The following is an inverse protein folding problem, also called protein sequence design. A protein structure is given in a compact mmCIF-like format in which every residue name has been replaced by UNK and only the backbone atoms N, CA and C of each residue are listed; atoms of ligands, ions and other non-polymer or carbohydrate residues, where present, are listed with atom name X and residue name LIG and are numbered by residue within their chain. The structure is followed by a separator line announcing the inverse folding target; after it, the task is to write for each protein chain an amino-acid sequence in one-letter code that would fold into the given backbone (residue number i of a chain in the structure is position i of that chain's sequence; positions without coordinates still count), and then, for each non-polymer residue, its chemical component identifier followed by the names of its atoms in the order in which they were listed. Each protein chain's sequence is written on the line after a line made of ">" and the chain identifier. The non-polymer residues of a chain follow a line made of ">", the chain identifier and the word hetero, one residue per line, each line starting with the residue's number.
data_IF_456244344386
#
_entry.id   IF_456244344386
#
_cell.length_a   1.000
_cell.length_b   1.000
_cell.length_c   1.000
_cell.angle_alpha   90.00
_cell.angle_beta   90.00
_cell.angle_gamma   90.00
#
_symmetry.space_group_name_H-M   'P 1'
#
loop_
_entity.id
_entity.type
_entity.pdbx_description
1 polymer ?
#
# COMPACT_ATOMS: atom_id res chain seq x y z
N UNK A 1 13.50 23.08 22.20
CA UNK A 1 14.14 21.51 21.86
C UNK A 1 14.87 21.52 20.81
N UNK A 2 16.42 21.11 20.46
CA UNK A 2 16.74 20.98 18.88
C UNK A 2 16.36 19.74 18.23
N UNK A 3 15.42 20.03 17.28
CA UNK A 3 14.45 18.99 15.92
C UNK A 3 15.76 17.95 16.23
N UNK A 4 15.42 16.36 16.15
CA UNK A 4 16.02 15.64 15.88
C UNK A 4 16.67 15.56 14.79
N UNK A 5 17.96 15.30 14.48
CA UNK A 5 18.77 14.44 13.30
C UNK A 5 18.37 13.77 12.45
N UNK A 6 17.86 13.70 11.44
CA UNK A 6 17.03 12.74 10.46
C UNK A 6 17.96 12.23 9.56
N UNK A 7 18.43 11.04 9.41
CA UNK A 7 19.17 10.42 8.40
C UNK A 7 18.10 9.46 7.46
N UNK A 8 18.49 9.78 6.31
CA UNK A 8 17.78 8.54 5.68
C UNK A 8 18.65 7.82 4.50
N UNK A 9 18.07 6.19 4.59
CA UNK A 9 18.91 5.59 4.29
C UNK A 9 18.33 5.00 2.86
N UNK A 10 18.65 4.64 1.83
CA UNK A 10 18.16 3.64 1.16
C UNK A 10 18.77 3.38 -0.41
N UNK A 11 17.80 2.72 -1.04
CA UNK A 11 18.29 3.06 -2.72
C UNK A 11 17.70 3.98 -3.41
N UNK A 12 18.48 4.97 -4.26
CA UNK A 12 17.51 5.65 -5.51
C UNK A 12 17.82 4.60 -6.88
N UNK A 13 16.28 5.05 -7.18
CA UNK A 13 16.03 3.65 -8.09
C UNK A 13 15.22 5.19 -9.22
N UNK A 14 15.18 4.83 -10.79
CA UNK A 14 14.30 5.36 -11.59
C UNK A 14 12.68 4.59 -12.05
N UNK A 15 11.67 5.43 -11.34
CA UNK A 15 10.40 5.07 -11.47
C UNK A 15 10.11 5.05 -12.71
N UNK A 16 9.69 4.64 -13.68
CA UNK A 16 9.06 4.60 -15.30
C UNK A 16 7.64 3.77 -14.84
N UNK A 17 6.41 4.27 -14.73
CA UNK A 17 5.35 3.97 -15.11
C UNK A 17 4.47 3.90 -16.71
N UNK A 18 4.44 2.77 -16.76
CA UNK A 18 4.05 2.18 -18.23
C UNK A 18 2.44 2.45 -18.53
N UNK A 19 1.93 2.55 -17.68
CA UNK A 19 0.29 2.79 -18.21
C UNK A 19 -0.35 3.93 -18.15
N UNK A 20 0.35 5.05 -18.40
CA UNK A 20 -0.04 6.38 -18.69
C UNK A 20 0.65 7.14 -20.26
N UNK A 21 -0.52 7.94 -21.04
CA UNK A 21 0.13 8.29 -22.13
C UNK A 21 1.58 8.67 -22.83
N UNK A 22 1.75 9.65 -21.38
CA UNK A 22 3.17 10.22 -21.24
C UNK A 22 3.93 9.19 -19.84
N UNK A 23 4.94 8.73 -20.58
CA UNK A 23 6.08 8.02 -19.09
C UNK A 23 6.48 8.69 -18.09
N UNK A 24 5.74 8.99 -17.13
CA UNK A 24 6.30 9.49 -15.99
C UNK A 24 7.59 8.67 -16.09
N UNK A 25 8.79 10.01 -15.93
CA UNK A 25 10.32 9.15 -15.25
C UNK A 25 10.25 10.41 -14.04
N UNK A 26 10.71 9.47 -12.77
CA UNK A 26 10.83 10.13 -11.81
C UNK A 26 11.95 9.20 -10.59
N UNK A 27 13.19 10.15 -10.13
CA UNK A 27 13.80 9.19 -8.50
C UNK A 27 12.56 8.94 -7.93
N UNK A 28 12.92 7.89 -7.84
CA UNK A 28 12.29 7.22 -6.81
C UNK A 28 13.15 6.31 -5.45
N UNK A 29 12.31 5.41 -4.65
CA UNK A 29 13.21 4.80 -3.78
C UNK A 29 12.97 5.98 -3.16
N UNK A 30 14.55 5.93 -2.11
CA UNK A 30 15.08 6.97 -0.77
C UNK A 30 13.88 8.56 -0.62
N UNK A 31 14.10 8.72 -2.14
CA UNK A 31 13.60 9.78 -2.08
C UNK A 31 12.30 10.33 -2.20
N UNK A 32 11.60 9.22 -1.97
CA UNK A 32 9.76 9.35 -1.33
C UNK A 32 9.71 9.71 -0.38
N UNK A 33 10.36 8.65 1.19
CA UNK A 33 10.97 9.60 2.15
C UNK A 33 10.94 11.11 2.38
N UNK A 34 12.17 11.22 1.51
CA UNK A 34 13.07 12.96 1.47
C UNK A 34 11.63 13.54 0.86
N UNK A 35 11.15 13.45 0.64
CA UNK A 35 9.86 14.32 -0.16
C UNK A 35 8.38 14.25 1.44
N UNK A 36 8.67 13.21 1.80
CA UNK A 36 7.88 13.75 3.31
C UNK A 36 8.86 14.66 3.82
N UNK A 37 9.49 14.23 4.44
CA UNK A 37 10.40 15.34 5.20
C UNK A 37 10.75 16.41 4.23
N UNK A 38 10.98 16.87 3.61
CA UNK A 38 10.92 18.25 2.60
C UNK A 38 9.75 18.72 2.74
N UNK A 39 8.13 18.45 2.52
CA UNK A 39 6.68 18.40 2.52
C UNK A 39 6.83 19.38 4.40
N UNK A 40 7.82 18.72 5.49
CA UNK A 40 7.25 18.59 6.67
C UNK A 40 7.89 20.20 7.11
N UNK A 41 9.15 20.42 6.32
CA UNK A 41 10.23 21.30 6.32
C UNK A 41 11.14 20.85 7.14
N UNK A 42 11.42 19.31 7.41
CA UNK A 42 12.13 18.85 8.23
C UNK A 42 13.62 19.05 7.80
N UNK A 43 14.04 19.12 8.11
CA UNK A 43 15.84 18.85 8.21
C UNK A 43 16.48 17.47 7.99
N UNK A 44 16.88 17.08 7.26
CA UNK A 44 17.04 15.69 6.87
C UNK A 44 18.80 15.17 5.98
N UNK A 45 19.44 14.49 6.49
CA UNK A 45 20.77 13.92 6.13
C UNK A 45 20.45 12.99 5.15
N UNK A 46 20.55 13.12 3.95
CA UNK A 46 20.76 11.23 2.89
C UNK A 46 22.08 10.84 2.43
N UNK A 47 22.17 9.45 3.26
CA UNK A 47 22.79 8.42 2.47
C UNK A 47 22.26 7.38 1.43
N UNK A 48 22.76 7.44 0.82
CA UNK A 48 22.20 6.30 -0.92
C UNK A 48 23.29 5.51 -1.29
N UNK A 49 22.64 4.41 -1.86
CA UNK A 49 23.34 3.51 -2.83
C UNK A 49 22.31 4.01 -4.12
N UNK A 50 23.56 4.09 -5.19
CA UNK A 50 22.58 4.39 -6.64
C UNK A 50 24.29 3.79 -7.70
N UNK A 51 23.96 3.64 -8.89
CA UNK A 51 24.79 3.45 -10.03
C UNK A 51 25.45 4.92 -10.07
N UNK A 52 26.93 4.96 -10.62
CA UNK A 52 27.90 6.12 -10.35
C UNK A 52 26.99 7.39 -11.22
N UNK A 53 26.39 6.53 -12.19
CA UNK A 53 25.91 7.67 -13.69
C UNK A 53 24.71 8.39 -13.19
N UNK A 54 24.11 8.07 -12.12
CA UNK A 54 23.08 8.91 -11.66
C UNK A 54 23.61 9.54 -10.69
N UNK A 55 24.36 9.84 -10.32
CA UNK A 55 25.22 10.61 -8.97
C UNK A 55 24.75 12.27 -9.03
N UNK A 56 24.96 12.39 -9.87
CA UNK A 56 24.68 14.23 -9.92
C UNK A 56 23.15 14.62 -10.25
N UNK A 57 22.52 13.52 -10.66
CA UNK A 57 20.83 13.83 -10.27
C UNK A 57 20.11 13.56 -9.26
N UNK A 58 20.93 12.39 -8.64
CA UNK A 58 20.31 12.52 -7.10
C UNK A 58 20.86 13.53 -5.96
N UNK A 59 22.05 14.23 -6.12
CA UNK A 59 22.63 15.57 -5.73
C UNK A 59 21.60 16.69 -5.86
N UNK A 60 21.24 17.07 -6.91
CA UNK A 60 20.78 17.89 -7.63
C UNK A 60 19.12 17.95 -6.64
N UNK A 61 18.61 17.04 -7.00
CA UNK A 61 17.08 16.47 -6.67
C UNK A 61 17.32 16.41 -4.92
N UNK A 62 18.26 15.82 -4.38
CA UNK A 62 18.11 15.91 -2.96
C UNK A 62 18.56 17.20 -2.87
N UNK A 63 19.37 17.95 -2.74
CA UNK A 63 19.81 19.09 -2.70
C UNK A 63 18.31 20.27 -2.62
N UNK A 64 17.42 19.76 -4.19
CA UNK A 64 16.60 20.69 -4.11
C UNK A 64 15.23 20.16 -2.95
N UNK A 65 15.09 19.07 -2.38
CA UNK A 65 14.18 18.78 -1.60
C UNK A 65 15.02 18.73 -0.01
N UNK A 66 15.70 20.02 0.00
CA UNK A 66 16.44 20.37 1.01
C UNK A 66 17.27 19.20 1.90
N UNK A 67 17.58 18.30 1.57
CA UNK A 67 18.76 17.50 2.25
C UNK A 67 20.07 18.50 2.74
N UNK A 68 20.36 18.16 3.74
CA UNK A 68 21.46 19.04 4.68
C UNK A 68 22.79 18.42 4.46
N UNK A 69 23.25 17.21 4.21
CA UNK A 69 24.33 16.79 3.35
C UNK A 69 23.76 15.41 2.66
N UNK A 70 24.72 15.14 1.52
CA UNK A 70 24.35 13.96 1.28
C UNK A 70 25.53 13.19 0.79
N UNK A 71 25.32 11.74 1.03
CA UNK A 71 26.45 10.74 0.98
C UNK A 71 26.38 9.89 0.40
N UNK A 72 27.04 8.98 -0.84
CA UNK A 72 26.79 8.05 -1.63
C UNK A 72 27.31 6.83 -0.49
N UNK A 73 27.10 6.29 0.23
CA UNK A 73 27.63 5.24 0.84
C UNK A 73 27.76 3.30 0.24
N UNK A 74 27.23 3.54 -1.59
CA UNK A 74 27.43 3.03 -1.99
C UNK A 74 27.27 2.74 -3.17
N UNK A 75 27.74 1.93 -4.35
CA UNK A 75 27.71 1.85 -5.82
C UNK A 75 26.90 0.75 -6.12
N UNK A 76 25.89 0.63 -7.34
CA UNK A 76 25.50 -0.07 -7.82
C UNK A 76 25.83 -0.48 -9.00
N UNK A 77 26.27 -1.63 -9.49
CA UNK A 77 26.87 -1.97 -11.08
C UNK A 77 25.86 -3.23 -11.15
N UNK A 78 26.06 -2.99 -12.92
CA UNK A 78 25.28 -4.39 -13.61
C UNK A 78 23.91 -4.16 -13.75
N UNK A 79 23.20 -3.45 -13.30
CA UNK A 79 21.84 -2.95 -13.20
C UNK A 79 21.99 -1.57 -13.65
N UNK A 80 21.21 -0.91 -14.19
CA UNK A 80 20.35 0.28 -14.73
C UNK A 80 19.80 0.99 -13.59
N UNK A 81 19.11 0.48 -12.52
CA UNK A 81 18.78 1.13 -11.16
C UNK A 81 16.98 1.29 -11.88
N UNK A 82 16.73 0.77 -13.07
CA UNK A 82 15.14 1.21 -13.19
C UNK A 82 14.42 0.28 -12.67
N UNK A 83 13.08 0.76 -12.48
CA UNK A 83 11.58 0.34 -11.67
C UNK A 83 10.90 0.44 -12.75
N UNK A 84 10.42 -0.58 -13.55
CA UNK A 84 9.02 -0.32 -14.16
C UNK A 84 7.97 -0.70 -13.56
N UNK A 85 6.70 0.16 -13.51
CA UNK A 85 5.67 -0.24 -12.40
C UNK A 85 4.42 -0.02 -13.66
N UNK A 86 3.74 -1.22 -13.43
CA UNK A 86 2.56 -1.68 -13.94
C UNK A 86 1.26 -1.28 -13.71
N UNK A 87 0.90 -0.82 -12.72
CA UNK A 87 -0.46 -0.44 -12.00
C UNK A 87 0.35 0.90 -10.93
N UNK A 88 0.32 1.75 -11.15
CA UNK A 88 0.28 3.21 -10.42
C UNK A 88 -0.58 3.06 -8.99
N UNK A 89 -1.75 2.42 -9.26
CA UNK A 89 -2.91 2.99 -7.94
C UNK A 89 -3.05 2.10 -6.65
N UNK A 90 -2.47 0.83 -7.39
CA UNK A 90 -2.14 -0.51 -6.16
C UNK A 90 -4.06 -1.10 -5.95
N UNK A 91 -4.54 -1.51 -7.17
CA UNK A 91 -5.98 -1.55 -7.64
C UNK A 91 -5.67 -3.19 -7.00
N UNK A 92 -4.87 -4.00 -7.28
CA UNK A 92 -4.05 -4.77 -6.74
C UNK A 92 -2.79 -5.12 -6.90
N UNK A 93 -2.13 -6.21 -7.79
CA UNK A 93 -0.56 -6.03 -7.83
C UNK A 93 0.23 -5.05 -8.60
N UNK A 94 1.14 -3.80 -8.16
CA UNK A 94 1.28 -3.20 -8.80
C UNK A 94 2.54 -3.78 -10.32
N UNK A 95 2.61 -5.02 -10.18
CA UNK A 95 3.86 -5.69 -11.34
C UNK A 95 4.93 -4.89 -11.25
N UNK A 96 5.95 -4.42 -10.38
CA UNK A 96 7.18 -3.87 -10.21
C UNK A 96 7.85 -4.74 -10.71
N UNK A 97 9.14 -4.19 -11.67
CA UNK A 97 9.74 -4.95 -12.65
C UNK A 97 11.45 -4.59 -12.59
N UNK A 98 12.49 -4.80 -11.98
CA UNK A 98 13.56 -4.30 -11.81
C UNK A 98 14.18 -5.22 -13.11
N UNK A 99 14.80 -3.63 -13.95
CA UNK A 99 15.82 -3.93 -15.12
C UNK A 99 17.24 -4.67 -14.73
N UNK A 100 17.15 -5.66 -15.48
CA UNK A 100 18.69 -6.01 -15.38
C UNK A 100 18.60 -7.00 -13.93
N UNK A 101 17.54 -6.99 -12.83
CA UNK A 101 17.57 -7.24 -11.73
C UNK A 101 18.72 -8.43 -11.01
N UNK A 102 18.93 -9.29 -11.99
CA UNK A 102 19.77 -10.40 -11.69
C UNK A 102 21.09 -9.90 -12.03
N UNK A 103 21.74 -8.89 -12.57
CA UNK A 103 22.70 -8.45 -12.46
C UNK A 103 23.01 -7.46 -11.60
N UNK A 104 22.50 -7.24 -10.99
CA UNK A 104 22.46 -6.01 -9.73
C UNK A 104 23.14 -6.63 -8.44
N UNK A 105 24.51 -5.52 -8.23
CA UNK A 105 25.49 -5.86 -7.38
C UNK A 105 25.79 -4.48 -6.50
N UNK A 106 25.37 -4.65 -5.14
CA UNK A 106 25.76 -3.51 -4.48
C UNK A 106 27.34 -3.51 -3.78
N UNK A 107 27.81 -2.36 -3.92
CA UNK A 107 29.25 -2.30 -2.63
C UNK A 107 29.13 -0.84 -1.85
N UNK A 108 29.22 -1.86 -0.54
CA UNK A 108 28.52 -0.69 0.65
C UNK A 108 30.02 -0.26 1.24
N UNK A 109 30.10 0.61 1.19
CA UNK A 109 31.48 1.93 2.11
C UNK A 109 31.14 2.29 3.53
N UNK A 110 31.52 1.01 4.34
CA UNK A 110 31.22 1.25 5.55
C UNK A 110 31.39 2.39 6.49
N UNK A 111 32.84 3.09 5.90
CA UNK A 111 33.11 3.99 6.49
C UNK A 111 32.42 5.38 6.53
N UNK A 112 32.04 5.67 5.18
CA UNK A 112 31.13 6.84 4.74
C UNK A 112 29.62 6.80 5.47
N UNK A 113 29.25 5.18 5.66
CA UNK A 113 28.48 5.16 5.95
C UNK A 113 28.36 5.52 7.83
N UNK A 114 28.97 5.15 8.39
CA UNK A 114 29.35 5.12 10.00
C UNK A 114 29.24 6.48 9.85
N UNK A 115 30.28 7.75 8.94
CA UNK A 115 30.81 9.18 9.33
C UNK A 115 28.88 9.60 9.27
N UNK A 116 27.87 9.19 8.90
CA UNK A 116 26.29 9.52 8.36
C UNK A 116 26.19 9.30 9.52
N UNK A 117 25.91 8.00 10.11
CA UNK A 117 24.89 7.90 11.30
C UNK A 117 25.35 8.49 12.55
N UNK A 118 26.75 8.28 12.84
CA UNK A 118 27.39 9.34 14.19
C UNK A 118 26.62 10.48 14.46
N UNK A 119 26.13 11.34 13.06
CA UNK A 119 25.76 12.64 13.02
C UNK A 119 24.10 12.94 13.67
N UNK A 120 23.37 11.15 13.13
CA UNK A 120 21.82 11.34 13.33
C UNK A 120 21.37 10.78 14.89
N UNK A 121 20.62 11.16 14.98
CA UNK A 121 19.70 10.66 16.28
C UNK A 121 18.50 9.61 15.84
N UNK A 122 18.00 10.02 14.98
CA UNK A 122 17.10 9.19 14.31
C UNK A 122 17.90 8.79 12.92
N UNK A 123 17.71 7.59 12.68
CA UNK A 123 18.22 6.51 11.30
C UNK A 123 17.16 6.23 10.63
N UNK A 124 16.25 6.11 9.26
CA UNK A 124 15.23 5.31 8.70
C UNK A 124 16.10 5.08 7.62
N UNK A 125 15.67 3.72 7.63
CA UNK A 125 16.28 3.09 6.50
C UNK A 125 15.65 1.91 5.94
N UNK A 126 15.31 2.74 4.67
CA UNK A 126 14.28 2.10 3.65
C UNK A 126 14.65 0.82 2.79
N UNK A 127 14.22 -0.58 2.99
CA UNK A 127 14.98 -1.43 2.36
C UNK A 127 14.82 -1.25 1.18
N UNK A 128 16.08 -1.66 0.26
CA UNK A 128 16.13 -1.96 -1.27
C UNK A 128 17.09 -3.09 -1.76
N UNK A 129 17.38 -3.22 -2.71
CA UNK A 129 18.46 -4.25 -2.60
C UNK A 129 19.82 -4.79 -2.46
N UNK A 130 19.99 -4.00 -1.38
CA UNK A 130 21.23 -3.88 -0.69
C UNK A 130 21.00 -4.96 0.37
N UNK A 131 21.98 -5.22 1.14
CA UNK A 131 22.27 -5.97 2.15
C UNK A 131 21.56 -5.47 3.58
N UNK A 132 20.24 -5.44 4.07
CA UNK A 132 19.64 -4.93 5.13
C UNK A 132 20.90 -5.30 6.48
N UNK A 133 20.90 -6.26 6.66
CA UNK A 133 21.59 -6.55 7.70
C UNK A 133 23.67 -5.98 7.47
N UNK A 134 24.13 -5.88 6.42
CA UNK A 134 25.83 -5.21 6.57
C UNK A 134 25.25 -3.67 7.07
N UNK A 135 24.27 -2.93 6.51
CA UNK A 135 23.99 -1.46 6.63
C UNK A 135 23.64 -1.92 8.25
N UNK A 136 22.68 -2.38 9.27
CA UNK A 136 22.44 -2.57 10.50
C UNK A 136 23.87 -3.29 11.32
N UNK A 137 25.01 -4.27 10.58
CA UNK A 137 25.40 -4.27 11.39
C UNK A 137 27.21 -3.05 11.72
N UNK A 138 26.87 -2.17 10.57
CA UNK A 138 27.40 -0.73 10.78
C UNK A 138 26.64 0.31 11.86
N UNK A 139 25.30 0.02 11.89
CA UNK A 139 24.74 1.05 12.40
C UNK A 139 24.78 0.88 14.08
N UNK A 140 24.93 -0.90 14.31
CA UNK A 140 25.08 -1.02 15.51
C UNK A 140 26.79 -0.72 16.30
N UNK A 141 27.40 0.09 15.59
CA UNK A 141 28.76 0.45 16.49
C UNK A 141 28.17 1.81 16.96
N UNK A 142 26.82 2.82 17.04
CA UNK A 142 26.61 3.98 17.10
C UNK A 142 25.10 3.51 18.00
N UNK A 143 24.96 4.71 18.98
CA UNK A 143 23.68 4.69 20.03
C UNK A 143 22.30 5.23 18.65
N UNK A 144 22.37 5.73 17.79
CA UNK A 144 21.10 5.98 17.25
C UNK A 144 20.07 4.93 16.76
N UNK A 145 18.75 5.97 17.07
CA UNK A 145 17.78 5.29 17.44
C UNK A 145 17.18 4.79 15.69
N UNK A 146 17.04 3.35 15.31
CA UNK A 146 17.02 2.98 14.31
C UNK A 146 15.47 2.28 14.12
N UNK A 147 15.19 2.80 12.42
CA UNK A 147 14.14 2.85 11.97
C UNK A 147 13.89 2.20 10.76
N UNK A 148 13.29 0.92 10.35
CA UNK A 148 13.74 -0.06 9.08
C UNK A 148 11.67 -0.61 8.71
N UNK A 149 11.57 -0.27 7.27
CA UNK A 149 11.05 -0.98 6.39
C UNK A 149 11.23 -2.27 6.07
N UNK A 150 10.90 -3.60 6.10
CA UNK A 150 11.57 -4.27 5.95
C UNK A 150 10.63 -4.97 4.20
N UNK A 151 10.64 -3.93 3.29
CA UNK A 151 9.94 -3.97 2.33
C UNK A 151 10.41 -5.00 1.04
N UNK A 152 11.62 -5.22 0.80
CA UNK A 152 12.60 -6.16 0.50
C UNK A 152 13.66 -6.84 1.27
N UNK A 153 13.78 -6.10 2.38
CA UNK A 153 14.57 -6.87 3.67
C UNK A 153 14.92 -8.26 3.77
N UNK A 154 15.22 -8.52 4.71
CA UNK A 154 15.83 -9.47 5.47
C UNK A 154 14.69 -10.59 5.26
N UNK A 155 14.94 -11.73 4.47
CA UNK A 155 14.27 -13.06 4.81
C UNK A 155 13.54 -13.64 5.80
N UNK A 156 14.41 -13.54 6.84
CA UNK A 156 13.93 -13.56 8.15
C UNK A 156 14.26 -12.69 9.34
N UNK A 157 13.22 -12.19 9.94
CA UNK A 157 13.80 -11.23 10.97
C UNK A 157 15.04 -11.38 11.89
N UNK A 158 15.63 -12.68 12.27
CA UNK A 158 16.62 -13.43 12.71
C UNK A 158 17.45 -12.60 12.49
N UNK A 159 17.47 -12.18 11.07
CA UNK A 159 18.50 -11.16 10.58
C UNK A 159 18.87 -9.73 11.21
N UNK A 160 17.55 -9.22 11.50
CA UNK A 160 17.90 -7.89 12.52
C UNK A 160 18.83 -8.09 14.03
N UNK A 161 18.92 -8.99 14.08
CA UNK A 161 19.43 -9.53 15.62
C UNK A 161 21.19 -8.74 15.49
N UNK A 162 21.30 -8.86 14.16
CA UNK A 162 22.79 -7.81 14.09
C UNK A 162 22.88 -6.73 14.05
N UNK A 163 21.87 -5.58 14.58
CA UNK A 163 21.84 -4.85 15.53
C UNK A 163 22.35 -5.17 17.15
N UNK A 164 22.55 -5.75 17.34
CA UNK A 164 22.81 -5.70 18.85
C UNK A 164 21.64 -5.35 19.78
N UNK A 165 20.54 -4.94 19.48
CA UNK A 165 19.60 -4.20 20.39
C UNK A 165 18.21 -4.10 19.27
N UNK A 166 16.72 -4.17 20.50
CA UNK A 166 15.62 -3.73 19.35
C UNK A 166 15.50 -2.55 18.38
N UNK A 167 15.35 -2.84 17.65
CA UNK A 167 14.92 -1.47 16.80
C UNK A 167 14.01 -0.54 17.65
N UNK A 168 14.49 0.79 17.24
CA UNK A 168 13.11 2.08 17.49
C UNK A 168 11.62 1.98 17.04
N UNK A 169 11.55 1.83 15.46
CA UNK A 169 10.44 1.07 14.92
C UNK A 169 10.88 0.33 13.92
N UNK A 170 9.70 -0.94 13.90
CA UNK A 170 9.66 -1.71 12.77
C UNK A 170 8.59 -1.99 11.78
N UNK A 171 8.89 -1.20 10.73
CA UNK A 171 7.44 -0.86 10.01
C UNK A 171 7.36 -2.03 8.68
N UNK A 172 6.28 -2.49 8.83
CA UNK A 172 5.56 -3.64 8.07
C UNK A 172 4.76 -2.96 7.09
N UNK A 173 4.28 -4.09 5.41
CA UNK A 173 3.57 -3.28 4.90
C UNK A 173 2.53 -4.75 4.57
N UNK A 174 1.30 -4.95 4.26
CA UNK A 174 0.52 -5.62 3.99
C UNK A 174 0.79 -6.10 2.19
N UNK A 175 1.70 -5.34 1.83
CA UNK A 175 2.25 -5.79 0.30
C UNK A 175 3.34 -5.97 0.42
N UNK A 176 4.23 -6.40 1.19
CA UNK A 176 6.00 -6.54 1.66
C UNK A 176 6.09 -8.16 1.57
N UNK A 177 7.02 -9.00 0.76
CA UNK A 177 6.97 -10.00 1.11
C UNK A 177 7.28 -10.36 2.52
N UNK A 178 8.13 -9.89 3.29
CA UNK A 178 8.04 -10.01 4.82
C UNK A 178 6.74 -10.19 5.25
N UNK A 179 5.58 -9.59 4.84
CA UNK A 179 4.87 -10.09 5.57
C UNK A 179 3.78 -11.36 5.38
N UNK A 180 3.82 -12.07 3.95
CA UNK A 180 3.45 -13.36 4.07
C UNK A 180 4.08 -14.40 4.73
N UNK A 181 5.32 -14.12 5.41
CA UNK A 181 5.88 -15.21 6.45
C UNK A 181 4.86 -15.15 7.66
N UNK A 182 4.00 -14.19 8.38
CA UNK A 182 3.59 -14.06 9.17
C UNK A 182 1.65 -13.79 9.04
N UNK A 183 1.75 -13.55 8.15
CA UNK A 183 -0.02 -13.09 7.50
C UNK A 183 -1.08 -14.18 8.47
N UNK A 184 -0.67 -15.33 8.56
CA UNK A 184 -1.52 -16.44 9.37
C UNK A 184 -1.89 -16.47 10.45
N UNK A 185 -0.65 -15.81 11.46
CA UNK A 185 -0.91 -15.27 12.66
C UNK A 185 -1.24 -14.03 13.11
N UNK A 186 -2.05 -12.68 12.25
CA UNK A 186 -1.77 -11.76 12.73
C UNK A 186 -3.07 -11.67 13.59
N UNK A 187 -3.26 -10.56 14.27
CA UNK A 187 -2.16 -9.73 15.03
C UNK A 187 -1.35 -10.46 16.12
N UNK A 188 -1.40 -11.61 16.20
CA UNK A 188 -0.31 -12.03 17.47
C UNK A 188 0.75 -11.92 17.15
N UNK A 189 1.24 -12.26 15.89
CA UNK A 189 2.87 -12.07 15.55
C UNK A 189 3.28 -10.64 15.48
N UNK A 190 2.54 -9.41 15.56
CA UNK A 190 3.17 -8.30 15.30
C UNK A 190 3.39 -7.92 16.79
N UNK A 191 2.47 -8.14 17.74
CA UNK A 191 2.59 -7.88 19.10
C UNK A 191 3.86 -9.01 19.40
N UNK A 192 3.90 -10.27 19.64
CA UNK A 192 5.52 -10.87 19.65
C UNK A 192 6.37 -10.16 19.10
N UNK A 193 6.54 -9.49 18.07
CA UNK A 193 7.70 -8.67 17.67
C UNK A 193 8.07 -7.73 18.81
N UNK A 194 6.92 -6.91 19.20
CA UNK A 194 7.00 -5.89 20.01
C UNK A 194 8.24 -6.28 21.50
N UNK A 195 9.22 -5.48 21.44
CA UNK A 195 10.15 -5.38 23.34
C UNK A 195 10.96 -6.77 22.21
N UNK A 196 11.16 -7.62 21.50
CA UNK A 196 11.62 -8.99 20.72
C UNK A 196 12.64 -8.10 19.73
N UNK A 197 12.11 -7.50 18.81
CA UNK A 197 12.54 -7.35 17.32
C UNK A 197 12.53 -5.65 17.09
N UNK A 198 11.36 -5.00 18.13
CA UNK A 198 11.44 -3.35 18.28
C UNK A 198 10.54 -2.60 19.39
N UNK A 199 11.00 -1.53 19.56
CA UNK A 199 10.23 -0.69 20.66
C UNK A 199 8.36 -0.49 20.17
N UNK A 200 8.25 -0.67 19.29
CA UNK A 200 6.94 -0.78 18.63
C UNK A 200 6.96 -0.99 17.17
N UNK A 201 6.14 -2.06 16.55
CA UNK A 201 5.84 -2.66 15.68
C UNK A 201 4.65 -1.90 14.71
N UNK A 202 4.83 -1.60 13.31
CA UNK A 202 3.62 -0.96 12.75
C UNK A 202 3.53 -1.26 11.48
N UNK A 203 2.35 -1.82 11.48
CA UNK A 203 1.95 -1.96 10.14
C UNK A 203 1.02 -1.25 9.32
N UNK A 204 1.48 -0.83 8.33
CA UNK A 204 0.56 -0.28 6.97
C UNK A 204 -0.37 -1.05 6.32
N UNK A 205 -1.56 -0.98 6.01
CA UNK A 205 -2.75 -1.98 5.55
C UNK A 205 -3.72 -0.94 4.44
N UNK A 206 -2.45 -0.32 3.69
CA UNK A 206 -3.28 0.06 2.33
C UNK A 206 -4.59 0.83 2.77
N UNK A 207 -5.84 0.46 1.87
CA UNK A 207 -7.04 1.47 2.15
C UNK A 207 -7.61 1.13 3.34
N UNK A 208 -7.07 -0.37 4.22
CA UNK A 208 -7.48 -0.07 5.31
C UNK A 208 -7.40 0.27 6.34
N UNK A 209 -5.60 1.33 6.42
CA UNK A 209 -5.71 2.17 7.35
C UNK A 209 -4.17 1.30 7.79
N UNK A 210 -4.03 1.69 9.45
CA UNK A 210 -2.52 1.12 9.42
C UNK A 210 -2.49 0.95 11.61
N UNK A 211 -2.15 -0.05 11.33
CA UNK A 211 -1.81 -0.34 13.47
C UNK A 211 -0.27 0.01 13.90
N UNK A 212 -0.31 0.32 15.17
CA UNK A 212 0.63 0.98 15.55
C UNK A 212 0.83 -0.08 17.18
N UNK A 213 1.36 -1.57 16.91
CA UNK A 213 1.51 -2.18 17.47
C UNK A 213 2.82 -1.81 19.17
N UNK A 214 2.59 -1.62 20.34
CA UNK A 214 3.15 -0.96 21.52
C UNK A 214 2.91 -2.40 22.52
N UNK A 215 4.17 -2.06 23.59
CA UNK A 215 3.95 -3.13 25.03
C UNK A 215 2.76 -2.57 25.83
N UNK A 216 1.96 -1.30 25.27
CA UNK A 216 0.59 -0.79 26.00
C UNK A 216 -0.72 -0.75 25.56
N UNK A 217 -0.42 -2.06 24.44
CA UNK A 217 -1.85 -1.87 23.37
C UNK A 217 -1.55 -1.17 22.21
N UNK A 218 -2.62 -1.48 21.09
CA UNK A 218 -2.54 -1.19 19.70
C UNK A 218 -3.67 0.35 19.77
N UNK A 219 -2.83 1.09 18.63
CA UNK A 219 -3.15 2.03 18.14
C UNK A 219 -3.52 2.39 16.97
N UNK A 220 -4.56 2.59 16.55
CA UNK A 220 -5.44 2.22 14.84
C UNK A 220 -5.39 3.65 14.18
N UNK A 221 -5.27 3.66 13.33
CA UNK A 221 -5.60 4.76 12.20
C UNK A 221 -6.79 4.52 11.22
N UNK A 222 -7.51 4.84 10.37
CA UNK A 222 -8.20 4.91 8.98
C UNK A 222 -7.12 5.53 7.74
N UNK A 223 -7.21 5.19 6.97
CA UNK A 223 -6.88 5.08 5.68
C UNK A 223 -7.54 6.55 5.38
N UNK A 224 -7.26 7.56 4.90
CA UNK A 224 -8.20 8.74 4.40
C UNK A 224 -8.49 8.50 2.82
N UNK A 225 -9.81 9.20 2.32
CA UNK A 225 -10.78 9.53 1.24
C UNK A 225 -9.72 10.20 0.38
N UNK A 226 -9.04 9.73 -0.59
CA UNK A 226 -7.78 10.39 -1.11
C UNK A 226 -8.45 10.02 -2.72
N UNK A 227 -8.84 10.49 -3.72
CA UNK A 227 -8.61 9.92 -5.69
C UNK A 227 -6.97 9.84 -5.34
N UNK A 228 -6.92 7.95 -5.94
CA UNK A 228 -4.80 7.81 -5.99
C UNK A 228 -4.72 7.83 -7.24
N UNK A 229 -3.98 8.56 -7.46
CA UNK A 229 -2.96 8.80 -8.23
C UNK A 229 -1.84 8.17 -8.82
N UNK A 230 -1.24 7.94 -7.97
CA UNK A 230 -0.30 6.69 -7.29
C UNK A 230 -0.15 6.16 -5.94
N UNK A 231 0.37 5.28 -5.83
CA UNK A 231 0.36 4.10 -4.77
C UNK A 231 2.39 4.12 -4.35
N UNK A 232 3.19 4.57 -5.43
CA UNK A 232 4.21 4.10 -5.23
C UNK A 232 5.06 5.28 -4.37
N UNK A 233 6.03 4.83 -3.01
CA UNK A 233 6.80 5.33 -2.48
C UNK A 233 5.51 6.01 -1.33
N UNK A 234 3.99 5.71 -1.26
CA UNK A 234 3.35 6.45 -0.23
C UNK A 234 3.81 5.51 1.26
N UNK A 235 4.26 4.38 1.17
CA UNK A 235 4.47 3.77 2.46
C UNK A 235 5.87 4.47 2.79
N UNK A 236 6.60 5.00 2.13
CA UNK A 236 8.18 5.51 2.40
C UNK A 236 7.87 6.96 3.20
N UNK A 237 6.79 8.06 2.50
CA UNK A 237 6.52 9.09 2.95
C UNK A 237 5.72 8.45 4.33
N UNK A 238 5.25 7.90 4.67
CA UNK A 238 4.19 7.07 5.69
C UNK A 238 5.44 7.13 6.86
N UNK A 239 6.41 6.22 6.67
CA UNK A 239 7.28 5.98 7.65
C UNK A 239 7.75 7.34 8.16
N UNK A 240 8.58 8.27 7.53
CA UNK A 240 9.55 9.66 7.27
C UNK A 240 8.41 10.57 7.95
N UNK A 241 7.23 10.67 8.27
CA UNK A 241 6.35 11.44 8.49
C UNK A 241 6.24 11.19 9.79
N UNK A 242 5.98 9.78 10.42
CA UNK A 242 5.56 9.07 11.45
C UNK A 242 6.87 9.42 12.16
N UNK A 243 8.06 9.22 11.70
CA UNK A 243 9.12 9.04 12.71
C UNK A 243 9.08 10.43 12.85
N UNK A 244 8.91 11.46 11.74
CA UNK A 244 9.33 12.99 11.87
C UNK A 244 8.61 13.62 13.15
N UNK A 245 7.25 13.06 13.96
CA UNK A 245 6.41 13.69 14.23
C UNK A 245 5.87 12.96 15.66
N UNK A 246 6.53 11.82 15.90
CA UNK A 246 6.23 11.11 17.03
C UNK A 246 6.45 11.61 18.22
N UNK A 247 7.61 12.33 18.21
CA UNK A 247 8.72 12.79 19.84
C UNK A 247 7.92 14.32 19.66
N UNK A 248 7.22 15.13 19.08
CA UNK A 248 6.89 16.26 19.17
C UNK A 248 4.93 16.32 19.20
N UNK A 249 4.86 15.31 18.98
CA UNK A 249 3.18 15.50 18.77
C UNK A 249 2.84 14.28 19.54
N UNK A 250 3.13 12.91 20.02
CA UNK A 250 2.81 12.27 20.56
C UNK A 250 2.19 10.60 19.30
N UNK A 251 2.64 9.69 19.66
CA UNK A 251 2.38 8.24 18.64
C UNK A 251 1.01 8.72 17.94
N UNK A 252 0.01 8.96 18.60
CA UNK A 252 -1.15 8.76 18.13
C UNK A 252 -1.62 9.52 16.98
N UNK A 253 -1.44 11.32 17.28
CA UNK A 253 -1.45 12.16 16.42
C UNK A 253 -0.45 12.04 15.00
N UNK A 254 1.05 11.77 15.68
CA UNK A 254 1.95 11.42 14.41
C UNK A 254 1.91 10.01 13.71
N UNK A 255 0.93 9.27 13.78
CA UNK A 255 0.19 8.18 13.45
C UNK A 255 -0.63 8.91 12.40
N UNK A 256 -1.89 9.59 13.04
CA UNK A 256 -3.06 10.09 11.91
C UNK A 256 -2.23 11.43 11.14
N UNK A 257 -0.99 12.23 10.93
CA UNK A 257 -0.46 12.94 10.40
C UNK A 257 -0.11 11.80 9.05
N UNK A 258 0.43 10.80 9.37
CA UNK A 258 1.31 9.98 8.53
C UNK A 258 0.34 9.55 7.91
N UNK A 259 -0.82 9.28 7.94
CA UNK A 259 -1.77 8.73 7.12
C UNK A 259 -2.17 9.48 6.57
N UNK A 260 -2.19 10.93 7.12
CA UNK A 260 -3.27 12.01 6.26
C UNK A 260 -2.49 12.51 4.69
N UNK A 261 -0.86 12.48 5.09
CA UNK A 261 -0.28 12.86 4.52
C UNK A 261 0.31 12.06 3.31
N UNK A 262 0.52 10.63 3.82
CA UNK A 262 0.65 9.67 3.01
C UNK A 262 -0.47 9.87 1.73
N UNK A 263 -1.73 10.24 2.17
CA UNK A 263 -2.99 10.16 1.35
C UNK A 263 -2.55 11.24 0.55
N UNK A 264 -2.35 12.86 0.77
CA UNK A 264 -2.46 14.12 0.05
C UNK A 264 -0.87 13.26 -0.90
N UNK A 265 0.09 12.51 -0.44
CA UNK A 265 1.01 12.07 -1.34
C UNK A 265 0.56 11.18 -2.37
N UNK A 266 -0.04 10.43 -2.16
CA UNK A 266 -0.76 9.35 -3.10
C UNK A 266 -1.24 10.28 -4.05
N UNK A 267 -2.21 11.35 -4.44
CA UNK A 267 -3.02 11.90 -4.76
C UNK A 267 -2.70 12.87 -5.73
N UNK A 268 -1.60 13.47 -5.57
CA UNK A 268 -0.70 14.30 -6.16
C UNK A 268 0.77 13.64 -7.07
N UNK A 269 1.40 13.99 -8.20
CA UNK A 269 2.80 13.87 -8.72
C UNK A 269 3.62 14.88 -8.68
N UNK A 270 2.65 16.33 -8.04
CA UNK A 270 3.83 17.55 -8.45
C UNK A 270 3.90 17.75 -6.57
N UNK A 271 5.52 17.97 -6.96
CA UNK A 271 5.93 18.15 -5.58
C UNK A 271 5.20 19.21 -4.73
N UNK A 272 4.90 20.53 -4.95
CA UNK A 272 4.24 21.62 -4.46
C UNK A 272 3.04 21.56 -4.35
N UNK A 273 1.98 21.05 -5.26
CA UNK A 273 0.96 20.46 -4.27
C UNK A 273 1.22 19.46 -3.52
N UNK A 274 1.87 18.47 -3.27
CA UNK A 274 1.52 17.66 -2.37
C UNK A 274 2.52 18.67 -0.85
N UNK A 275 3.41 19.67 -1.11
CA UNK A 275 3.90 19.94 0.04
C UNK A 275 2.88 21.39 0.63
N UNK A 276 1.82 21.87 -0.57
CA UNK A 276 0.98 22.64 0.12
C UNK A 276 -0.42 21.94 1.03
N UNK A 277 0.09 20.76 0.58
CA UNK A 277 -1.58 20.00 1.12
C UNK A 277 -1.08 19.52 2.07
N UNK A 278 -0.30 19.00 2.50
CA UNK A 278 0.97 18.68 3.79
C UNK A 278 0.79 19.93 4.68
N UNK A 279 1.01 20.97 4.02
CA UNK A 279 0.93 22.19 5.30
C UNK A 279 -0.57 22.67 5.72
N UNK A 280 -1.76 22.22 4.96
CA UNK A 280 -2.87 22.42 4.94
C UNK A 280 -3.28 21.51 6.00
N UNK A 281 -2.23 19.80 6.31
CA UNK A 281 -2.56 19.26 7.13
C UNK A 281 -2.52 19.14 8.99
N UNK A 282 -1.73 20.82 8.90
CA UNK A 282 -1.08 21.55 10.04
C UNK A 282 -1.91 22.98 10.39
N UNK A 283 -2.97 23.48 9.64
CA UNK A 283 -4.15 24.04 9.81
C UNK A 283 -4.95 23.54 10.81
N UNK A 284 -5.18 22.20 10.45
CA UNK A 284 -6.27 21.63 11.75
C UNK A 284 -5.53 20.97 12.52
N UNK A 285 -6.11 21.09 14.02
CA UNK A 285 -6.12 20.88 14.92
C UNK A 285 -5.68 19.26 15.06
N UNK A 286 -5.08 18.70 15.93
CA UNK A 286 -4.91 16.94 16.39
C UNK A 286 -6.27 16.32 16.94
N UNK A 287 -6.41 17.30 17.35
CA UNK A 287 -8.00 16.37 17.64
C UNK A 287 -9.04 16.49 17.02
N UNK A 288 -9.45 17.89 15.64
CA UNK A 288 -9.86 17.59 14.82
C UNK A 288 -9.36 16.40 13.58
N UNK A 289 -8.27 16.57 12.91
CA UNK A 289 -7.42 15.78 12.09
C UNK A 289 -7.93 14.33 12.89
N UNK A 290 -8.39 13.94 13.93
CA UNK A 290 -8.36 12.63 14.33
C UNK A 290 -9.78 12.25 14.36
N UNK A 291 -10.36 12.94 14.53
CA UNK A 291 -12.06 12.80 14.21
C UNK A 291 -12.28 12.87 13.54
N UNK A 292 -11.56 13.12 12.10
CA UNK A 292 -12.45 13.11 10.91
C UNK A 292 -12.49 11.44 10.01
N UNK A 293 -13.66 11.65 9.34
CA UNK A 293 -13.89 10.31 8.74
C UNK A 293 -13.05 9.82 7.96
N UNK A 294 -12.82 8.87 8.51
CA UNK A 294 -11.44 7.41 7.16
C UNK A 294 -12.01 5.67 7.67
N UNK A 295 -11.09 5.12 6.40
CA UNK A 295 -11.51 3.91 6.64
C UNK A 295 -10.69 3.17 7.38
N UNK A 296 -11.47 2.20 8.21
CA UNK A 296 -10.73 1.52 9.24
C UNK A 296 -11.10 0.09 8.70
N UNK A 297 -10.18 -1.10 8.05
CA UNK A 297 -10.60 -2.08 7.95
C UNK A 297 -9.18 -3.24 7.61
N UNK A 298 -8.64 -3.66 8.97
CA UNK A 298 -8.13 -4.42 9.40
C UNK A 298 -7.59 -5.68 8.53
N UNK A 299 -6.52 -6.28 8.08
CA UNK A 299 -5.99 -7.27 6.70
C UNK A 299 -7.52 -8.64 7.03
N UNK A 300 -7.12 -8.94 8.39
CA UNK A 300 -8.40 -10.22 8.71
C UNK A 300 -9.97 -10.18 8.79
N UNK A 301 -10.01 -8.46 8.90
CA UNK A 301 -11.73 -8.77 9.13
C UNK A 301 -12.00 -8.59 7.75
N UNK A 302 -11.34 -8.42 6.57
CA UNK A 302 -11.77 -8.49 4.89
C UNK A 302 -12.17 -9.69 4.44
N UNK A 303 -11.70 -10.69 4.95
CA UNK A 303 -12.22 -12.28 4.96
C UNK A 303 -13.81 -12.32 5.00
N UNK A 304 -13.89 -11.69 6.14
CA UNK A 304 -15.33 -11.71 6.00
C UNK A 304 -16.85 -11.43 5.19
N UNK A 305 -15.68 -10.29 4.43
CA UNK A 305 -16.45 -9.92 3.29
C UNK A 305 -16.74 -11.09 2.14
N UNK A 306 -17.84 -11.50 1.97
CA UNK A 306 -18.07 -11.97 0.41
C UNK A 306 -18.33 -11.28 0.02
N UNK A 307 -18.21 -11.50 -1.37
CA UNK A 307 -18.31 -10.53 -2.76
C UNK A 307 -18.65 -11.14 -3.73
N UNK A 308 -19.75 -11.19 -3.93
CA UNK A 308 -20.77 -12.00 -5.13
C UNK A 308 -20.49 -10.94 -6.93
N UNK A 309 -19.71 -11.82 -7.58
CA UNK A 309 -19.25 -11.57 -8.86
C UNK A 309 -20.04 -11.75 -9.80
N UNK A 310 -21.14 -10.82 -10.07
CA UNK A 310 -22.33 -10.85 -11.21
C UNK A 310 -21.25 -10.50 -12.56
N UNK A 311 -21.39 -11.50 -13.46
CA UNK A 311 -20.31 -11.66 -14.97
C UNK A 311 -20.77 -12.55 -15.75
N UNK A 312 -20.27 -12.58 -17.05
CA UNK A 312 -20.71 -13.44 -17.80
C UNK A 312 -19.30 -14.08 -18.00
N UNK A 313 -18.94 -15.08 -17.20
CA UNK A 313 -17.97 -15.75 -16.53
C UNK A 313 -17.99 -17.23 -16.95
N UNK A 314 -18.33 -17.11 -18.87
CA UNK A 314 -18.36 -17.76 -19.30
C UNK A 314 -16.92 -18.88 -20.02
N UNK A 315 -16.75 -20.18 -20.00
CA UNK A 315 -15.60 -20.51 -20.64
C UNK A 315 -15.24 -20.06 -22.05
N UNK A 316 -16.48 -19.94 -22.64
CA UNK A 316 -15.78 -19.66 -24.08
C UNK A 316 -16.28 -18.38 -24.70
N UNK A 317 -16.12 -17.14 -23.61
CA UNK A 317 -15.65 -15.53 -23.57
C UNK A 317 -14.36 -15.20 -22.87
N UNK A 318 -14.19 -14.24 -23.38
CA UNK A 318 -12.53 -13.67 -22.26
C UNK A 318 -13.04 -13.32 -21.15
N UNK A 319 -13.35 -13.56 -20.13
CA UNK A 319 -12.83 -13.65 -18.72
C UNK A 319 -12.02 -12.45 -17.95
N UNK A 320 -10.77 -12.18 -18.62
CA UNK A 320 -9.13 -11.78 -18.21
C UNK A 320 -10.29 -10.14 -17.10
N UNK A 321 -11.23 -9.58 -17.75
CA UNK A 321 -11.16 -8.44 -17.05
C UNK A 321 -12.13 -9.08 -15.47
N UNK A 322 -13.04 -9.99 -15.32
CA UNK A 322 -13.37 -10.70 -14.14
C UNK A 322 -12.33 -11.32 -13.20
N UNK A 323 -11.35 -12.14 -13.74
CA UNK A 323 -9.91 -12.62 -13.07
C UNK A 323 -9.22 -11.63 -12.48
N UNK A 324 -9.32 -10.16 -13.52
CA UNK A 324 -8.33 -9.08 -13.09
C UNK A 324 -9.26 -8.21 -11.76
N UNK A 325 -10.41 -8.41 -11.78
CA UNK A 325 -11.77 -8.20 -10.72
C UNK A 325 -11.05 -9.03 -9.36
N UNK A 326 -11.59 -10.40 -9.92
CA UNK A 326 -11.08 -10.87 -8.61
C UNK A 326 -10.05 -11.24 -8.07
N UNK A 327 -8.37 -11.26 -9.11
CA UNK A 327 -7.62 -11.47 -8.12
C UNK A 327 -7.12 -9.87 -7.56
N UNK A 328 -7.94 -9.07 -7.65
CA UNK A 328 -7.27 -7.83 -7.23
C UNK A 328 -8.52 -7.52 -5.32
N UNK A 329 -9.23 -8.39 -5.63
CA UNK A 329 -10.46 -8.80 -4.35
C UNK A 329 -9.64 -9.33 -3.86
N UNK A 330 -8.76 -10.49 -4.03
CA UNK A 330 -7.82 -11.84 -3.30
C UNK A 330 -6.63 -11.08 -2.43
N UNK A 331 -5.86 -10.26 -3.42
CA UNK A 331 -4.59 -9.42 -3.04
C UNK A 331 -5.09 -8.87 -1.89
N UNK A 332 -6.49 -8.02 -1.79
CA UNK A 332 -6.55 -7.07 -0.75
C UNK A 332 -7.01 -8.43 0.37
N UNK A 333 -6.89 -9.33 0.63
CA UNK A 333 -7.40 -10.41 1.49
C UNK A 333 -8.97 -10.57 1.62
N UNK A 334 -10.14 -10.02 0.08
CA UNK A 334 -11.23 -10.33 0.43
C UNK A 334 -11.55 -11.13 -0.20
N UNK A 335 -12.95 -12.07 0.22
CA UNK A 335 -13.34 -13.80 -0.75
C UNK A 335 -14.46 -13.11 -1.78
N UNK A 336 -13.66 -12.93 -3.16
CA UNK A 336 -14.71 -13.14 -4.36
C UNK A 336 -15.31 -14.45 -4.11
N UNK A 337 -16.95 -14.07 -4.81
CA UNK A 337 -17.61 -15.70 -4.94
C UNK A 337 -17.71 -15.40 -6.20
N UNK A 338 -17.45 -16.65 -7.05
CA UNK A 338 -17.70 -16.50 -8.37
C UNK A 338 -18.32 -17.69 -8.89
N UNK A 339 -20.29 -17.39 -9.45
CA UNK A 339 -20.73 -18.48 -9.34
C UNK A 339 -21.31 -19.38 -10.58
N UNK A 340 -20.33 -18.99 -11.53
CA UNK A 340 -20.37 -19.98 -12.55
C UNK A 340 -19.07 -21.23 -12.53
N UNK A 341 -17.79 -20.42 -11.37
CA UNK A 341 -16.80 -20.92 -11.24
C UNK A 341 -16.95 -22.28 -9.97
N UNK A 342 -17.91 -21.54 -9.14
CA UNK A 342 -18.31 -22.50 -7.87
C UNK A 342 -19.46 -23.35 -8.51
N UNK A 343 -20.37 -23.11 -8.69
CA UNK A 343 -21.78 -23.89 -8.98
C UNK A 343 -21.63 -24.79 -10.36
N UNK A 344 -20.71 -24.30 -10.96
CA UNK A 344 -20.74 -24.49 -12.52
C UNK A 344 -21.78 -23.79 -13.73
N UNK A 345 -20.81 -24.35 -14.78
CA UNK A 345 -21.40 -23.25 -16.07
C UNK A 345 -22.98 -24.33 -16.64
N UNK A 346 -24.19 -23.57 -17.22
CA UNK A 346 -24.83 -24.15 -17.37
C UNK A 346 -25.03 -25.00 -19.00
N UNK A 347 -25.35 -25.97 -19.27
CA UNK A 347 -24.35 -26.54 -20.22
C UNK A 347 -26.04 -27.02 -21.35
N UNK A 348 -25.80 -27.09 -22.74
CA UNK A 348 -26.87 -27.30 -23.74
C UNK A 348 -27.58 -28.64 -23.45
N UNK A 349 -29.00 -29.04 -22.97
CA UNK A 349 -29.52 -30.32 -22.61
C UNK A 349 -29.84 -30.38 -21.14
N UNK A 350 -29.39 -29.68 -20.68
CA UNK A 350 -29.73 -29.41 -18.85
C UNK A 350 -31.18 -29.55 -18.81
N UNK A 351 -31.61 -30.67 -17.81
CA UNK A 351 -32.65 -31.04 -17.71
C UNK A 351 -33.68 -29.83 -16.66
N UNK A 352 -35.07 -29.60 -16.35
CA UNK A 352 -35.34 -28.49 -15.69
C UNK A 352 -34.93 -28.67 -14.14
N UNK A 353 -34.91 -30.15 -13.69
CA UNK A 353 -34.43 -30.35 -12.60
C UNK A 353 -33.04 -29.75 -12.18
N UNK A 354 -31.90 -29.65 -12.95
CA UNK A 354 -30.48 -29.16 -13.02
C UNK A 354 -30.34 -27.80 -12.94
N UNK A 355 -31.11 -27.18 -13.87
CA UNK A 355 -31.44 -25.87 -13.98
C UNK A 355 -32.05 -25.25 -12.90
N UNK A 356 -32.99 -25.91 -12.01
CA UNK A 356 -33.66 -25.95 -10.69
C UNK A 356 -32.53 -25.89 -9.93
N UNK A 357 -31.88 -26.71 -9.97
CA UNK A 357 -30.29 -27.08 -8.57
C UNK A 357 -29.37 -25.83 -8.88
N UNK A 358 -28.86 -25.46 -10.31
CA UNK A 358 -27.87 -24.37 -10.42
C UNK A 358 -28.51 -23.21 -9.98
N UNK A 359 -29.92 -23.05 -10.58
CA UNK A 359 -29.98 -21.90 -10.39
C UNK A 359 -30.60 -20.98 -8.56
N UNK A 360 -31.03 -22.56 -7.58
CA UNK A 360 -31.22 -22.22 -6.57
C UNK A 360 -29.89 -21.98 -5.73
N UNK A 361 -28.58 -22.80 -6.42
CA UNK A 361 -27.29 -22.55 -5.87
C UNK A 361 -26.54 -21.31 -5.93
N UNK A 362 -27.01 -20.63 -7.39
CA UNK A 362 -26.43 -19.27 -7.31
C UNK A 362 -27.04 -18.22 -6.31
N UNK A 363 -28.40 -18.16 -5.98
CA UNK A 363 -29.74 -17.19 -5.59
C UNK A 363 -28.61 -17.74 -3.72
N UNK A 364 -28.80 -19.11 -3.53
CA UNK A 364 -28.21 -19.25 -2.08
C UNK A 364 -26.44 -18.68 -1.89
N UNK A 365 -25.69 -18.54 -3.06
CA UNK A 365 -24.71 -17.59 -2.82
C UNK A 365 -24.75 -16.50 -2.85
N UNK A 366 -25.28 -15.69 -3.83
CA UNK A 366 -25.92 -14.27 -3.91
C UNK A 366 -26.61 -13.84 -2.05
N UNK A 367 -27.47 -14.99 -1.38
CA UNK A 367 -27.74 -14.09 -0.19
C UNK A 367 -26.84 -14.37 0.78
N UNK A 368 -25.74 -15.14 0.42
CA UNK A 368 -24.32 -15.08 1.74
C UNK A 368 -23.35 -13.51 1.70
N UNK A 369 -23.26 -13.38 0.33
CA UNK A 369 -22.91 -12.45 -0.27
C UNK A 369 -23.22 -11.01 0.67
N UNK A 370 -22.03 -10.31 1.74
CA UNK A 370 -22.28 -9.03 1.85
C UNK A 370 -22.40 -7.38 0.93
N UNK A 371 -21.70 -8.04 -0.29
CA UNK A 371 -21.45 -7.20 -1.49
C UNK A 371 -22.19 -7.77 -3.07
N UNK A 372 -22.80 -7.04 -3.77
CA UNK A 372 -22.42 -7.88 -5.34
C UNK A 372 -21.65 -6.58 -6.09
N UNK A 373 -20.09 -7.14 -6.65
CA UNK A 373 -20.01 -6.57 -7.85
C UNK A 373 -20.16 -7.03 -9.07
N UNK A 374 -20.93 -6.48 -10.11
CA UNK A 374 -21.28 -6.40 -11.59
C UNK A 374 -19.82 -5.47 -11.95
N UNK A 375 -19.56 -7.04 -13.17
CA UNK A 375 -18.41 -6.76 -13.90
C UNK A 375 -19.34 -6.40 -15.34
N UNK A 376 -18.93 -5.19 -16.31
CA UNK A 376 -20.01 -5.47 -16.90
C UNK A 376 -19.09 -5.05 -18.63
N UNK A 377 -18.72 -6.20 -18.79
CA UNK A 377 -17.49 -6.72 -19.64
C UNK A 377 -18.40 -6.86 -21.25
N UNK A 378 -19.72 -7.43 -21.05
CA UNK A 378 -20.62 -8.38 -22.31
C UNK A 378 -21.94 -7.40 -21.34
N UNK A 379 -22.75 -7.31 -22.32
CA UNK A 379 -24.65 -7.18 -22.52
C UNK A 379 -24.90 -8.69 -22.12
N UNK A 380 -25.01 -8.97 -20.56
CA UNK A 380 -25.46 -10.16 -20.12
C UNK A 380 -26.77 -9.97 -19.23
N UNK A 381 -28.04 -10.17 -19.67
CA UNK A 381 -29.14 -10.14 -19.68
C UNK A 381 -29.25 -10.57 -17.74
N UNK A 382 -28.25 -11.86 -17.64
CA UNK A 382 -28.12 -12.52 -16.34
C UNK A 382 -27.54 -11.48 -15.04
N UNK A 383 -26.50 -10.57 -15.43
CA UNK A 383 -25.59 -9.95 -14.56
C UNK A 383 -26.88 -8.95 -13.95
N UNK A 384 -27.45 -8.40 -15.31
CA UNK A 384 -28.26 -7.21 -15.02
C UNK A 384 -29.53 -7.49 -14.15
N UNK A 385 -30.07 -8.82 -13.86
CA UNK A 385 -30.92 -9.33 -13.18
C UNK A 385 -30.38 -9.66 -11.93
N UNK A 386 -29.31 -9.90 -11.65
CA UNK A 386 -28.45 -10.23 -10.51
C UNK A 386 -28.10 -8.94 -10.13
N UNK A 387 -28.00 -7.81 -10.37
CA UNK A 387 -27.84 -6.67 -10.09
C UNK A 387 -29.26 -6.00 -9.48
N UNK A 388 -30.32 -6.26 -10.11
CA UNK A 388 -32.00 -5.87 -9.65
C UNK A 388 -32.40 -6.68 -8.44
N UNK A 389 -31.73 -7.67 -8.06
CA UNK A 389 -31.96 -8.94 -7.38
C UNK A 389 -31.20 -8.34 -5.43
N UNK A 390 -30.04 -8.05 -6.20
CA UNK A 390 -29.31 -7.45 -5.15
C UNK A 390 -29.45 -6.02 -4.85
N UNK A 391 -29.96 -5.07 -5.37
CA UNK A 391 -30.44 -3.70 -4.88
C UNK A 391 -32.08 -3.73 -4.37
N UNK A 392 -33.20 -4.78 -5.08
CA UNK A 392 -34.13 -5.36 -4.66
C UNK A 392 -33.81 -5.85 -2.86
N UNK A 393 -32.94 -6.68 -2.29
CA UNK A 393 -32.68 -6.53 -1.07
C UNK A 393 -31.88 -6.04 -0.31
N UNK A 394 -31.54 -4.85 -0.84
CA UNK A 394 -30.54 -3.94 -0.34
C UNK A 394 -29.07 -4.40 0.08
N UNK A 395 -29.24 -5.58 -0.44
CA UNK A 395 -27.05 -5.85 -0.91
C UNK A 395 -26.10 -4.95 -1.52
N UNK A 396 -25.71 -3.83 -1.05
CA UNK A 396 -24.84 -2.97 -1.89
C UNK A 396 -24.45 -3.60 -2.85
N UNK A 397 -24.53 -2.72 -4.01
CA UNK A 397 -24.13 -3.04 -5.84
C UNK A 397 -23.16 -2.34 -6.07
N UNK A 398 -22.13 -2.45 -6.33
CA UNK A 398 -20.61 -1.91 -7.13
C UNK A 398 -20.79 -2.42 -8.59
N UNK A 399 -20.52 -1.52 -9.58
CA UNK A 399 -20.79 -1.86 -10.51
C UNK A 399 -19.25 -1.45 -11.62
N UNK A 400 -18.82 -2.19 -11.90
CA UNK A 400 -17.29 -2.08 -12.64
C UNK A 400 -17.45 -1.87 -13.93
N UNK A 401 -17.39 -0.99 -14.54
CA UNK A 401 -17.84 -0.78 -16.47
C UNK A 401 -16.60 0.08 -17.20
N UNK A 402 -16.22 -0.99 -17.23
CA UNK A 402 -14.57 -0.69 -18.10
C UNK A 402 -15.06 0.20 -19.34
N UNK A 403 -16.29 -0.27 -20.03
CA UNK A 403 -16.09 -0.03 -21.50
C UNK A 403 -17.44 0.81 -21.64
N UNK A 404 -17.50 2.02 -20.51
CA UNK A 404 -18.95 2.94 -20.26
C UNK A 404 -20.20 2.02 -20.80
N UNK A 405 -20.96 1.10 -20.97
CA UNK A 405 -21.96 0.59 -21.30
C UNK A 405 -23.45 1.07 -20.07
N UNK A 406 -22.93 1.45 -19.29
CA UNK A 406 -23.97 1.61 -18.20
C UNK A 406 -24.63 3.19 -18.60
N UNK A 407 -25.56 2.96 -19.44
CA UNK A 407 -26.65 3.96 -19.72
C UNK A 407 -27.77 4.43 -19.87
N UNK A 408 -28.86 2.90 -19.63
CA UNK A 408 -30.00 2.83 -18.47
C UNK A 408 -29.91 3.53 -17.55
N UNK A 409 -31.18 4.09 -17.33
CA UNK A 409 -31.72 4.51 -16.00
C UNK A 409 -31.52 4.17 -14.37
N UNK A 410 -31.93 2.11 -15.18
CA UNK A 410 -31.31 1.31 -13.88
C UNK A 410 -30.18 0.81 -13.47
N UNK A 411 -29.32 1.33 -14.30
CA UNK A 411 -27.97 0.76 -14.30
C UNK A 411 -27.45 1.92 -13.66
N UNK A 412 -28.07 3.14 -13.72
CA UNK A 412 -27.35 4.58 -13.04
C UNK A 412 -27.92 4.74 -11.61
N UNK A 413 -29.29 4.03 -11.45
CA UNK A 413 -29.70 4.28 -10.19
C UNK A 413 -30.17 3.56 -9.13
N UNK A 414 -30.18 2.02 -9.68
CA UNK A 414 -30.01 1.08 -8.69
C UNK A 414 -28.69 0.75 -8.06
N UNK A 415 -27.43 1.28 -8.48
CA UNK A 415 -26.17 1.03 -7.98
C UNK A 415 -25.52 2.00 -6.89
N UNK A 416 -24.73 1.27 -6.04
CA UNK A 416 -24.25 2.04 -4.69
C UNK A 416 -23.56 3.16 -5.17
N UNK A 417 -22.57 2.35 -6.35
CA UNK A 417 -21.46 3.39 -7.07
C UNK A 417 -20.87 2.84 -8.64
N UNK A 418 -20.38 3.23 -9.43
CA UNK A 418 -20.39 2.98 -10.67
C UNK A 418 -18.57 3.66 -11.17
N UNK A 419 -18.26 2.89 -11.44
CA UNK A 419 -16.83 3.28 -12.25
C UNK A 419 -16.06 2.27 -13.56
N UNK A 420 -15.77 3.32 -14.48
CA UNK A 420 -14.39 2.83 -15.40
C UNK A 420 -13.07 1.95 -14.83
N UNK A 421 -12.78 2.80 -13.54
CA UNK A 421 -11.90 2.76 -12.82
C UNK A 421 -11.83 1.48 -12.03
N UNK A 422 -10.85 0.86 -12.18
CA UNK A 422 -10.89 -0.81 -11.21
C UNK A 422 -10.30 -0.17 -9.70
N UNK A 423 -9.56 1.13 -9.57
CA UNK A 423 -9.06 1.42 -8.61
C UNK A 423 -10.02 2.17 -7.57
N UNK A 424 -11.05 3.03 -8.47
CA UNK A 424 -12.38 3.31 -7.85
C UNK A 424 -12.93 2.34 -7.22
N UNK A 425 -13.34 1.32 -7.83
CA UNK A 425 -14.13 0.30 -7.76
C UNK A 425 -13.96 -0.41 -6.40
N UNK A 426 -12.45 -0.96 -5.83
CA UNK A 426 -11.78 -1.68 -4.91
C UNK A 426 -12.23 -0.31 -4.10
N UNK A 427 -11.21 1.11 -3.73
CA UNK A 427 -11.66 1.79 -3.23
C UNK A 427 -13.34 1.89 -2.44
N UNK A 428 -14.42 1.54 -3.54
CA UNK A 428 -15.47 1.35 -2.81
C UNK A 428 -15.62 0.18 -1.91
N UNK A 429 -15.57 -0.72 -2.61
CA UNK A 429 -15.33 -2.33 -1.44
C UNK A 429 -15.07 -1.57 -0.16
N UNK A 430 -14.17 -1.20 -0.02
CA UNK A 430 -13.35 -0.94 1.31
C UNK A 430 -14.24 0.16 1.99
N UNK A 431 -14.84 0.84 1.25
CA UNK A 431 -15.83 1.76 2.03
C UNK A 431 -17.04 1.48 2.43
N UNK A 432 -17.86 0.29 1.56
CA UNK A 432 -18.44 -0.44 1.93
C UNK A 432 -18.47 -1.28 2.58
N UNK A 433 -17.26 -2.40 2.60
CA UNK A 433 -17.08 -3.18 4.00
C UNK A 433 -16.41 -2.68 5.33
N UNK A 434 -16.29 -1.45 5.16
CA UNK A 434 -15.48 -1.01 6.44
C UNK A 434 -17.15 -0.55 7.42
N UNK A 435 -18.49 -0.39 6.27
CA UNK A 435 -19.34 -0.14 7.15
C UNK A 435 -20.31 -1.15 7.62
N UNK A 436 -19.94 -2.42 7.39
CA UNK A 436 -20.73 -3.61 7.29
C UNK A 436 -19.75 -4.69 8.58
N UNK A 437 -18.59 -4.72 8.67
CA UNK A 437 -17.93 -5.53 8.91
C UNK A 437 -17.45 -4.53 10.66
N UNK A 438 -18.21 -5.09 11.65
CA UNK A 438 -17.98 -4.51 13.21
C UNK A 438 -16.08 -4.16 13.19
N UNK A 439 -15.63 -3.10 13.92
CA UNK A 439 -14.17 -3.32 13.85
C UNK A 439 -14.11 -3.94 15.35
N UNK A 440 -13.50 -5.76 15.19
CA UNK A 440 -13.26 -6.32 16.25
C UNK A 440 -12.39 -6.14 17.30
#
# INVERSE_FOLDING_TARGET
>A
MSAAKILLIGEVVVDVTLQKPEKKLRLGGVLHAARGLWALGVQYDLAYFAPDYIDGAVIDQAGRLGATRISKIGSIDGSPNVMLIGDPTEAGDQGYEHLLRDAHRVKLDENVLFEAITRADDVIILSGNFSLPEVLNVASRHSAAIHTDLGSGPSAFTELAVLGRPLRTLFLSTSSHAFSGIVDNMPTSAVEMVGKHADVVLLKENRGGARLFTSSGTLTVGAQRRSIMHSVGVGDVFDSVYVALRNTHGSEEALHRASWIAAEYAATTFPDDFKHATEGCFEIAGAELMALPSVRLGWEARRGANIYIAAPDFSYLDCSEVDKVAHCLRYHNFTPRLPVRENGQAKQGMSKAERSLMFAADMALLEQCQIVLAVLSYDDPGTYIEIGIAAGRNVPVIVYDPHRRANNVMLTELPNFISSSLEEIITAIFDIAARQIPES
#
